data_IF_814590619528
#
_entry.id   IF_814590619528
#
_cell.length_a   1.000
_cell.length_b   1.000
_cell.length_c   1.000
_cell.angle_alpha   90.00
_cell.angle_beta   90.00
_cell.angle_gamma   90.00
#
_symmetry.space_group_name_H-M   'P 1'
#
loop_
_entity.id
_entity.type
_entity.pdbx_description
1 polymer ?
#
# COMPACT_ATOMS: atom_id res chain seq x y z
N UNK A 1 10.38 -5.97 35.29
CA UNK A 1 9.05 -5.38 33.66
C UNK A 1 10.04 -4.76 33.12
N UNK A 2 10.20 -3.12 33.35
CA UNK A 2 11.52 -2.74 32.34
C UNK A 2 12.49 -2.42 32.31
N UNK A 3 13.45 -2.40 31.83
CA UNK A 3 15.02 -1.96 31.36
C UNK A 3 15.44 -1.44 32.55
N UNK A 4 14.71 -0.25 32.22
CA UNK A 4 15.03 1.13 32.77
C UNK A 4 13.54 2.06 33.55
N UNK A 5 13.90 2.79 34.28
CA UNK A 5 12.80 3.53 35.66
C UNK A 5 12.96 5.07 34.85
N UNK A 6 13.30 5.40 33.57
CA UNK A 6 13.51 6.79 33.66
C UNK A 6 11.99 7.48 33.13
N UNK A 7 10.99 6.53 32.94
CA UNK A 7 9.53 6.57 31.94
C UNK A 7 8.55 6.02 32.35
N UNK A 8 8.25 5.85 33.88
CA UNK A 8 7.69 5.67 34.27
C UNK A 8 5.92 5.89 34.85
N UNK A 9 5.54 5.73 33.37
CA UNK A 9 3.83 6.43 33.69
C UNK A 9 3.07 5.64 34.65
N UNK A 10 1.91 6.17 35.04
CA UNK A 10 0.76 6.03 35.91
C UNK A 10 0.38 4.15 35.64
N UNK A 11 0.33 3.87 34.89
CA UNK A 11 -0.08 2.36 34.23
C UNK A 11 1.15 1.22 34.62
N UNK A 12 2.60 1.93 33.88
CA UNK A 12 3.92 1.09 34.89
C UNK A 12 4.04 1.02 35.97
N UNK A 13 3.32 1.88 36.34
CA UNK A 13 3.37 2.24 38.22
C UNK A 13 2.33 1.40 38.60
N UNK A 14 0.86 1.54 38.10
CA UNK A 14 0.55 0.74 38.79
C UNK A 14 0.45 -0.78 38.87
N UNK A 15 0.99 -1.57 37.69
CA UNK A 15 1.01 -2.65 37.14
C UNK A 15 2.16 -3.09 38.38
N UNK A 16 3.48 -2.07 38.18
CA UNK A 16 4.59 -2.47 38.99
C UNK A 16 4.12 -2.75 40.79
N UNK A 17 3.66 -2.03 41.24
CA UNK A 17 2.78 -1.79 42.59
C UNK A 17 1.88 -2.94 42.85
N UNK A 18 1.39 -3.16 42.03
CA UNK A 18 0.05 -4.38 42.06
C UNK A 18 1.02 -6.11 42.30
N UNK A 19 2.71 -5.74 41.93
CA UNK A 19 3.06 -6.89 42.61
C UNK A 19 3.69 -6.97 44.36
N UNK A 20 3.16 -5.49 44.66
CA UNK A 20 3.67 -5.76 46.70
C UNK A 20 2.18 -5.15 47.09
N UNK A 21 0.94 -5.02 46.55
CA UNK A 21 0.31 -5.10 47.87
C UNK A 21 -0.65 -6.59 47.58
N UNK A 22 -0.95 -6.57 49.03
CA UNK A 22 -1.89 -8.10 49.23
C UNK A 22 -3.06 -8.46 49.02
N UNK A 23 -3.38 -7.49 47.42
CA UNK A 23 -4.97 -7.82 47.37
C UNK A 23 -5.19 -8.69 46.47
N UNK A 24 -5.19 -9.66 46.61
CA UNK A 24 -5.51 -10.72 45.29
C UNK A 24 -6.83 -10.59 44.13
N UNK A 25 -6.88 -9.23 44.38
CA UNK A 25 -7.99 -8.90 43.23
C UNK A 25 -7.70 -7.43 42.73
N UNK A 26 -7.21 -7.65 41.23
CA UNK A 26 -7.41 -6.02 40.69
C UNK A 26 -6.90 -6.47 39.21
N UNK A 27 -7.17 -5.55 38.40
CA UNK A 27 -6.58 -5.75 36.67
C UNK A 27 -5.11 -6.07 36.98
N UNK A 28 -4.67 -4.72 37.37
CA UNK A 28 -3.02 -4.92 37.22
C UNK A 28 -2.48 -5.93 38.15
N UNK A 29 -2.75 -6.81 39.23
CA UNK A 29 -2.49 -7.82 39.33
C UNK A 29 -2.43 -9.12 38.73
N UNK A 30 -3.68 -9.12 38.34
CA UNK A 30 -4.06 -10.50 37.33
C UNK A 30 -3.37 -9.93 35.98
N UNK A 31 -3.29 -9.16 35.53
CA UNK A 31 -2.24 -9.02 34.69
C UNK A 31 -1.04 -8.84 34.43
N UNK A 32 -0.43 -8.32 35.48
CA UNK A 32 0.86 -8.56 36.08
C UNK A 32 1.12 -10.52 35.84
N UNK A 33 0.76 -10.83 36.68
CA UNK A 33 0.50 -12.41 36.77
C UNK A 33 0.70 -12.81 35.24
N UNK A 34 -0.11 -12.74 34.37
CA UNK A 34 -0.38 -12.74 33.01
C UNK A 34 0.92 -12.63 32.23
N UNK A 35 1.69 -11.49 32.46
CA UNK A 35 2.61 -10.98 31.94
C UNK A 35 3.97 -11.83 32.55
N UNK A 36 4.13 -12.35 33.53
CA UNK A 36 4.85 -13.26 34.55
C UNK A 36 5.12 -14.64 34.00
N UNK A 37 4.02 -15.85 34.05
CA UNK A 37 3.83 -16.51 33.51
C UNK A 37 2.24 -16.62 33.03
N UNK A 38 2.73 -16.71 30.95
CA UNK A 38 1.82 -16.48 30.34
C UNK A 38 1.06 -17.73 30.58
N UNK A 39 -0.43 -18.69 30.67
CA UNK A 39 -0.95 -19.45 30.31
C UNK A 39 -2.39 -19.09 30.28
N UNK A 40 -3.00 -19.91 29.41
CA UNK A 40 -4.92 -19.95 29.11
C UNK A 40 -5.53 -19.98 30.43
N UNK A 41 -5.02 -20.48 31.30
CA UNK A 41 -5.70 -20.36 32.43
C UNK A 41 -6.01 -19.09 33.18
N UNK A 42 -4.62 -18.28 33.35
CA UNK A 42 -4.82 -16.92 33.81
C UNK A 42 -5.11 -15.80 33.20
N UNK A 43 -5.41 -16.32 31.65
CA UNK A 43 -6.10 -15.44 30.76
C UNK A 43 -7.26 -15.72 30.96
N UNK A 44 -8.23 -16.55 30.76
CA UNK A 44 -9.30 -17.31 31.23
C UNK A 44 -9.82 -16.58 32.61
N UNK A 45 -8.98 -16.71 33.52
CA UNK A 45 -9.12 -16.07 34.95
C UNK A 45 -9.43 -14.74 34.87
N UNK A 46 -8.63 -13.89 34.02
CA UNK A 46 -8.17 -12.14 33.48
C UNK A 46 -9.83 -11.76 32.92
N UNK A 47 -10.20 -12.68 31.80
CA UNK A 47 -11.37 -12.09 30.94
C UNK A 47 -12.96 -12.54 31.78
N UNK A 48 -12.79 -13.22 32.20
CA UNK A 48 -13.93 -13.83 33.24
C UNK A 48 -14.12 -12.59 34.54
N UNK A 49 -13.36 -11.88 35.12
CA UNK A 49 -13.19 -10.84 35.40
C UNK A 49 -13.23 -9.10 34.71
N UNK A 50 -12.66 -9.14 33.50
CA UNK A 50 -12.29 -8.02 32.89
C UNK A 50 -12.71 -8.16 31.63
N UNK A 51 -13.43 -7.01 30.87
CA UNK A 51 -13.28 -7.20 29.02
C UNK A 51 -12.12 -7.52 28.57
N UNK A 52 -12.24 -7.91 27.38
CA UNK A 52 -11.28 -8.59 26.10
C UNK A 52 -10.56 -7.26 25.97
N UNK A 53 -11.48 -5.59 25.65
CA UNK A 53 -11.28 -4.97 25.33
C UNK A 53 -10.21 -3.98 26.50
N UNK A 54 -10.21 -4.46 27.74
CA UNK A 54 -9.21 -3.74 28.69
C UNK A 54 -8.09 -4.72 28.54
N UNK A 55 -8.21 -5.84 28.66
CA UNK A 55 -6.63 -6.69 28.22
C UNK A 55 -6.32 -5.93 27.29
N UNK A 56 -6.94 -6.05 26.39
CA UNK A 56 -6.35 -5.87 24.77
C UNK A 56 -5.84 -3.89 25.28
N UNK A 57 -6.50 -3.27 25.58
CA UNK A 57 -5.88 -1.72 25.75
C UNK A 57 -4.32 -1.85 26.66
N UNK A 58 -4.51 -2.82 27.93
CA UNK A 58 -3.51 -3.16 28.61
C UNK A 58 -1.81 -3.80 27.69
N UNK A 59 -2.17 -4.25 27.05
CA UNK A 59 -1.11 -5.26 26.05
C UNK A 59 -0.81 -4.06 25.17
N UNK A 60 -1.85 -3.10 24.41
CA UNK A 60 -1.65 -2.27 23.40
C UNK A 60 -0.39 -1.08 23.88
N UNK A 61 -1.31 -0.75 25.27
CA UNK A 61 0.02 0.01 25.74
C UNK A 61 0.91 -0.28 26.20
N UNK A 62 1.54 -1.59 26.78
CA UNK A 62 2.81 -1.87 26.62
C UNK A 62 3.32 -1.73 24.89
N UNK A 63 2.97 -2.52 24.42
CA UNK A 63 3.09 -2.79 22.67
C UNK A 63 3.39 -1.81 22.44
N UNK A 64 2.75 -0.70 22.28
CA UNK A 64 3.28 0.88 21.43
C UNK A 64 4.39 1.62 21.92
N UNK A 65 4.20 2.28 23.52
CA UNK A 65 4.57 2.66 24.41
C UNK A 65 5.76 2.17 25.07
N UNK A 66 6.13 0.76 25.25
CA UNK A 66 6.78 0.41 26.08
C UNK A 66 7.92 -0.87 25.94
N UNK A 67 7.57 -1.29 24.35
CA UNK A 67 8.22 -2.23 23.83
C UNK A 67 9.62 -2.80 23.95
N UNK A 68 10.34 -1.50 23.04
CA UNK A 68 11.60 -1.95 23.60
C UNK A 68 12.24 -1.93 25.01
N UNK A 69 11.63 -1.24 25.89
CA UNK A 69 12.21 -1.37 27.13
C UNK A 69 11.64 -2.75 27.86
N UNK A 70 10.95 -3.33 27.42
CA UNK A 70 10.63 -4.62 28.16
C UNK A 70 11.76 -5.78 28.45
N UNK A 71 12.12 -6.03 29.16
CA UNK A 71 12.83 -7.20 29.64
C UNK A 71 12.31 -8.45 28.60
N UNK A 72 13.63 -9.09 27.84
CA UNK A 72 13.32 -10.01 27.11
C UNK A 72 12.23 -11.04 27.58
N UNK A 73 12.33 -11.43 28.94
CA UNK A 73 11.14 -12.85 29.37
C UNK A 73 9.66 -12.03 29.15
N UNK A 74 9.54 -10.71 29.11
CA UNK A 74 8.14 -10.07 29.42
C UNK A 74 8.17 -9.83 27.87
N UNK A 75 8.83 -9.64 27.04
CA UNK A 75 8.66 -9.57 25.72
C UNK A 75 8.06 -10.66 25.39
N UNK A 76 9.02 -11.63 25.37
CA UNK A 76 8.46 -13.25 25.12
C UNK A 76 7.00 -13.36 26.02
N UNK A 77 7.09 -13.45 26.76
CA UNK A 77 5.71 -13.98 27.64
C UNK A 77 3.83 -13.05 26.57
N UNK A 78 4.46 -11.70 26.41
CA UNK A 78 3.66 -10.66 25.56
C UNK A 78 2.93 -11.56 24.02
N UNK A 79 4.13 -11.98 23.48
CA UNK A 79 3.79 -12.41 22.61
C UNK A 79 2.88 -13.74 22.17
N UNK A 80 3.40 -14.70 23.39
CA UNK A 80 2.49 -15.90 24.09
C UNK A 80 1.41 -15.55 24.06
N UNK A 81 0.84 -14.75 25.28
CA UNK A 81 -0.48 -14.12 25.11
C UNK A 81 -1.43 -13.44 23.90
N UNK A 82 -0.69 -12.65 23.18
CA UNK A 82 -1.30 -12.50 21.84
C UNK A 82 -1.50 -13.27 20.98
N UNK A 83 -0.50 -14.17 21.02
CA UNK A 83 -0.63 -16.10 19.91
C UNK A 83 -2.23 -16.44 20.80
N UNK A 84 -2.13 -16.58 22.32
CA UNK A 84 -2.91 -17.41 22.86
C UNK A 84 -4.97 -16.34 21.92
N UNK A 85 -4.74 -15.02 22.48
CA UNK A 85 -5.45 -14.39 22.54
C UNK A 85 -6.26 -14.12 21.01
N UNK A 86 -5.77 -14.84 20.19
CA UNK A 86 -5.71 -15.12 18.68
C UNK A 86 -7.31 -15.63 18.60
N UNK A 87 -7.65 -17.05 19.45
CA UNK A 87 -8.33 -17.77 19.49
C UNK A 87 -10.02 -16.60 19.75
N UNK A 88 -9.85 -16.02 20.39
CA UNK A 88 -10.83 -14.91 20.50
C UNK A 88 -11.54 -14.10 19.88
N UNK A 89 -11.12 -13.76 18.73
CA UNK A 89 -12.13 -13.33 17.66
C UNK A 89 -11.77 -12.04 16.97
N UNK A 90 -11.78 -11.43 18.38
CA UNK A 90 -12.54 -9.96 18.66
C UNK A 90 -11.49 -8.95 18.65
N UNK A 91 -11.22 -8.20 17.76
CA UNK A 91 -10.14 -6.24 18.25
C UNK A 91 -8.88 -6.26 18.16
N UNK A 92 -8.22 -7.96 18.16
CA UNK A 92 -6.64 -8.33 18.40
C UNK A 92 -5.98 -7.67 16.77
N UNK A 93 -6.52 -7.44 16.01
CA UNK A 93 -6.01 -6.89 15.02
C UNK A 93 -5.28 -5.23 15.46
N UNK A 94 -5.44 -4.30 15.89
CA UNK A 94 -4.28 -3.10 16.98
C UNK A 94 -2.70 -3.95 17.53
N UNK A 95 -3.09 -4.84 18.31
CA UNK A 95 -2.07 -5.75 18.82
C UNK A 95 -0.93 -5.85 17.76
N UNK A 96 -1.76 -7.05 16.71
CA UNK A 96 -1.14 -7.42 15.61
C UNK A 96 -0.02 -6.42 15.01
N UNK A 97 -0.80 -5.19 14.44
CA UNK A 97 -0.37 -4.05 13.93
C UNK A 97 1.00 -3.25 14.82
N UNK A 98 0.88 -3.41 15.87
CA UNK A 98 1.17 -2.86 16.95
C UNK A 98 3.20 -3.46 16.89
N UNK A 99 2.81 -5.32 17.39
CA UNK A 99 3.98 -5.81 16.87
C UNK A 99 4.46 -6.00 15.38
N UNK A 100 3.87 -5.48 14.16
CA UNK A 100 4.76 -5.61 13.32
C UNK A 100 5.28 -4.17 13.13
N UNK A 101 4.60 -3.09 13.72
CA UNK A 101 5.43 -1.51 13.89
C UNK A 101 6.78 -1.95 14.77
N UNK A 102 7.15 -2.93 15.59
CA UNK A 102 8.51 -3.47 15.99
C UNK A 102 9.28 -4.43 15.09
N UNK A 103 9.04 -4.40 13.15
CA UNK A 103 9.75 -4.79 12.82
C UNK A 103 9.81 -6.26 13.20
N UNK A 104 8.59 -7.19 14.35
CA UNK A 104 8.42 -8.70 14.75
C UNK A 104 7.63 -9.55 13.58
N UNK A 105 8.16 -9.21 12.21
CA UNK A 105 7.86 -10.38 10.78
C UNK A 105 7.82 -11.40 10.92
N UNK A 106 8.76 -12.36 11.80
CA UNK A 106 8.62 -13.75 11.66
C UNK A 106 7.52 -14.23 12.78
N UNK A 107 7.73 -13.30 13.85
CA UNK A 107 6.52 -13.75 15.06
C UNK A 107 5.05 -13.78 14.75
N UNK A 108 4.64 -12.39 14.17
CA UNK A 108 3.36 -12.10 13.46
C UNK A 108 3.20 -13.47 12.20
N UNK A 109 3.89 -13.46 11.25
CA UNK A 109 4.03 -14.73 10.38
C UNK A 109 3.83 -16.21 11.15
N UNK A 110 4.84 -16.49 12.07
CA UNK A 110 4.34 -17.69 12.57
C UNK A 110 3.05 -17.67 13.60
N UNK A 111 2.70 -16.60 14.02
CA UNK A 111 1.08 -16.66 14.72
C UNK A 111 0.14 -16.54 12.86
N UNK A 112 0.59 -16.18 11.91
CA UNK A 112 -0.49 -16.45 11.17
C UNK A 112 -0.96 -18.03 10.41
N UNK A 113 1.11 -18.36 10.68
CA UNK A 113 0.78 -19.89 10.31
C UNK A 113 0.10 -20.95 11.33
N UNK A 114 0.41 -20.94 12.56
CA UNK A 114 -0.71 -20.93 13.35
C UNK A 114 -2.05 -20.78 13.84
N UNK A 115 -2.80 -20.04 13.43
CA UNK A 115 -4.00 -19.19 13.21
C UNK A 115 -4.28 -18.82 12.26
N UNK A 116 -4.06 -19.12 10.65
CA UNK A 116 -4.71 -18.74 9.47
C UNK A 116 -6.06 -18.33 9.59
N UNK A 117 -7.43 -18.92 10.17
CA UNK A 117 -8.60 -18.81 10.48
C UNK A 117 -8.76 -16.99 10.92
N UNK A 118 -7.94 -16.46 11.69
CA UNK A 118 -7.74 -15.37 12.55
C UNK A 118 -7.30 -14.61 11.04
N UNK A 119 -6.18 -14.30 10.06
CA UNK A 119 -6.57 -13.25 9.23
C UNK A 119 -6.84 -13.57 8.25
N UNK A 120 -7.45 -14.76 7.91
CA UNK A 120 -8.25 -14.54 7.03
C UNK A 120 -10.04 -13.66 7.30
N UNK A 121 -10.41 -13.67 8.29
CA UNK A 121 -11.56 -13.46 8.98
C UNK A 121 -10.97 -11.58 9.44
N UNK A 122 -9.80 -11.29 9.52
CA UNK A 122 -9.44 -9.56 9.53
C UNK A 122 -8.59 -9.69 8.27
N UNK A 123 -8.96 -8.89 7.43
CA UNK A 123 -8.26 -8.57 6.27
C UNK A 123 -7.33 -7.78 6.12
N UNK A 124 -7.69 -6.32 7.08
CA UNK A 124 -6.67 -5.15 7.11
C UNK A 124 -5.86 -5.70 7.64
N UNK A 125 -5.62 -6.82 9.13
CA UNK A 125 -4.05 -7.12 9.69
C UNK A 125 -3.32 -7.79 8.65
N UNK A 126 -4.11 -8.92 8.07
CA UNK A 126 -3.54 -9.52 6.99
C UNK A 126 -2.79 -8.32 5.42
N UNK A 127 -3.63 -7.46 5.47
CA UNK A 127 -2.55 -6.68 4.26
C UNK A 127 -1.48 -5.97 4.96
N UNK A 128 -1.46 -5.48 6.35
CA UNK A 128 -0.16 -5.04 7.32
C UNK A 128 0.51 -6.44 7.38
N UNK A 129 0.37 -7.59 7.65
CA UNK A 129 0.90 -8.35 7.47
C UNK A 129 1.97 -8.85 6.24
N UNK A 130 0.88 -8.87 5.28
CA UNK A 130 1.48 -9.22 3.76
C UNK A 130 2.61 -7.88 3.38
N UNK A 131 2.31 -6.96 3.11
CA UNK A 131 3.56 -5.36 3.23
C UNK A 131 4.89 -5.90 4.41
N UNK A 132 4.32 -5.87 5.47
CA UNK A 132 5.46 -6.14 5.79
C UNK A 132 6.87 -7.36 5.63
N UNK A 133 5.50 -8.24 4.88
CA UNK A 133 6.58 -9.65 4.60
C UNK A 133 7.31 -9.17 3.52
N UNK A 134 6.91 -8.02 2.41
CA UNK A 134 7.25 -7.74 1.18
C UNK A 134 8.46 -6.73 1.75
N UNK A 135 8.39 -6.08 2.74
CA UNK A 135 9.56 -5.21 3.10
C UNK A 135 10.46 -6.20 3.47
N UNK A 136 10.63 -7.48 3.65
CA UNK A 136 11.27 -8.12 4.69
C UNK A 136 12.44 -8.77 3.64
N UNK A 137 13.37 -9.09 4.10
CA UNK A 137 14.59 -9.98 3.36
C UNK A 137 14.36 -11.45 3.51
N UNK A 138 13.82 -12.05 4.55
CA UNK A 138 13.35 -13.30 4.74
C UNK A 138 11.79 -13.43 4.22
N UNK A 139 11.17 -12.86 4.15
CA UNK A 139 9.35 -13.42 3.81
C UNK A 139 9.07 -12.89 2.85
N UNK A 140 9.98 -12.05 1.90
CA UNK A 140 9.70 -11.57 0.77
C UNK A 140 8.69 -11.70 -0.30
N UNK A 141 8.58 -12.99 -0.57
CA UNK A 141 7.73 -13.99 -1.50
C UNK A 141 6.47 -14.56 -0.79
N UNK A 142 6.38 -14.44 0.69
CA UNK A 142 5.31 -14.87 0.90
C UNK A 142 4.00 -15.09 0.38
N UNK A 143 3.99 -13.57 0.12
CA UNK A 143 2.44 -13.26 -0.07
C UNK A 143 2.39 -12.53 -1.92
N UNK A 144 3.19 -13.21 -2.65
CA UNK A 144 3.51 -12.09 -4.18
C UNK A 144 2.01 -12.38 -5.13
N UNK A 145 0.78 -13.29 -4.50
CA UNK A 145 -0.33 -13.31 -5.27
C UNK A 145 -1.42 -11.54 -4.36
N UNK A 146 -0.97 -11.18 -3.42
CA UNK A 146 -1.29 -10.34 -2.74
C UNK A 146 -1.22 -8.80 -2.96
N UNK A 147 -0.44 -8.53 -3.62
CA UNK A 147 0.63 -7.05 -4.51
C UNK A 147 -0.79 -6.49 -4.74
N UNK A 148 -0.82 -5.53 -3.77
CA UNK A 148 -2.34 -4.49 -3.76
C UNK A 148 -1.66 -2.94 -4.28
N UNK A 149 -1.13 -2.66 -3.54
CA UNK A 149 0.18 -1.18 -4.14
C UNK A 149 0.99 -1.15 -3.64
N UNK A 150 1.42 0.25 -4.78
CA UNK A 150 3.24 -0.08 -4.99
C UNK A 150 4.04 0.18 -3.78
N UNK A 151 4.29 0.37 -2.80
CA UNK A 151 5.27 0.06 -2.22
C UNK A 151 5.39 -1.27 -1.92
N UNK A 152 4.48 -1.86 -1.72
CA UNK A 152 4.81 -3.73 -1.88
C UNK A 152 5.83 -4.03 -2.71
N UNK A 153 6.67 -3.09 -4.01
CA UNK A 153 7.11 -3.44 -4.36
C UNK A 153 8.86 -2.73 -4.31
N UNK A 154 9.05 -1.71 -3.11
CA UNK A 154 9.19 -1.29 -3.04
C UNK A 154 11.23 -1.29 -2.51
N UNK A 155 11.04 -2.39 -2.31
CA UNK A 155 12.03 -3.00 -1.37
C UNK A 155 12.98 -3.45 -2.91
N UNK A 156 11.94 -4.26 -4.00
CA UNK A 156 12.32 -4.99 -5.35
C UNK A 156 12.99 -4.16 -6.00
N UNK A 157 12.18 -2.45 -5.75
CA UNK A 157 12.73 -1.94 -7.07
C UNK A 157 13.84 -1.34 -6.17
N UNK A 158 14.29 -1.19 -5.28
CA UNK A 158 15.01 -0.37 -4.48
C UNK A 158 16.74 -0.70 -4.67
N UNK A 159 16.29 -2.45 -4.55
CA UNK A 159 17.36 -3.69 -4.77
C UNK A 159 17.86 -3.83 -6.00
N UNK A 160 17.38 -3.47 -7.53
CA UNK A 160 17.21 -3.51 -8.36
C UNK A 160 18.27 -2.05 -9.05
N UNK A 161 17.63 -1.29 -8.37
CA UNK A 161 18.30 0.42 -8.33
C UNK A 161 19.60 0.43 -7.79
N UNK A 162 19.94 -0.49 -7.14
CA UNK A 162 21.28 0.23 -6.49
C UNK A 162 21.96 -1.09 -6.55
N UNK A 163 21.70 -2.26 -6.89
CA UNK A 163 22.67 -3.69 -6.74
C UNK A 163 23.60 -3.17 -8.29
N UNK A 164 24.93 -3.80 -7.78
CA UNK A 164 26.22 -3.61 -8.78
C UNK A 164 26.01 -4.96 -10.04
N UNK A 165 25.15 -5.12 -10.82
CA UNK A 165 24.03 -5.96 -11.55
C UNK A 165 23.88 -5.24 -12.77
N UNK A 166 23.89 -4.11 -12.30
CA UNK A 166 23.35 -2.76 -13.29
C UNK A 166 24.66 -2.36 -13.94
N UNK A 167 25.86 -2.49 -13.76
CA UNK A 167 26.94 -2.12 -14.23
C UNK A 167 27.37 -3.20 -14.83
N UNK A 168 27.71 -4.14 -14.37
CA UNK A 168 27.91 -5.67 -15.44
C UNK A 168 27.31 -5.77 -16.64
N UNK A 169 26.03 -5.53 -16.26
CA UNK A 169 24.68 -5.96 -17.54
C UNK A 169 24.91 -5.15 -18.52
N UNK A 170 24.88 -3.30 -17.82
CA UNK A 170 25.17 -2.29 -18.87
C UNK A 170 26.62 -2.73 -19.52
N UNK A 171 27.60 -3.42 -19.25
CA UNK A 171 28.80 -3.25 -19.34
C UNK A 171 28.70 -4.78 -20.70
N UNK A 172 27.96 -5.63 -20.66
CA UNK A 172 27.82 -6.76 -20.98
C UNK A 172 26.98 -6.78 -21.97
N UNK A 173 26.33 -5.90 -22.06
CA UNK A 173 25.10 -5.53 -23.29
C UNK A 173 25.65 -4.68 -24.49
N UNK A 174 26.38 -3.71 -24.42
CA UNK A 174 27.08 -2.71 -24.90
C UNK A 174 27.97 -3.94 -25.91
N UNK A 175 28.48 -4.77 -25.49
CA UNK A 175 29.41 -6.06 -26.45
C UNK A 175 28.20 -7.01 -27.05
N UNK A 176 27.34 -6.89 -26.64
CA UNK A 176 26.42 -7.93 -27.45
C UNK A 176 25.28 -7.65 -28.11
N UNK A 177 25.03 -6.49 -28.48
CA UNK A 177 23.77 -5.68 -29.59
C UNK A 177 24.91 -4.90 -30.50
N UNK A 178 25.77 -5.37 -30.97
CA UNK A 178 26.06 -5.32 -32.52
C UNK A 178 25.87 -5.83 -33.53
N UNK A 179 24.80 -7.58 -32.71
CA UNK A 179 24.50 -8.41 -33.77
C UNK A 179 22.67 -8.72 -33.56
N UNK A 180 22.65 -7.98 -34.06
CA UNK A 180 20.58 -8.14 -34.59
C UNK A 180 20.11 -8.28 -33.53
N UNK A 181 18.56 -7.08 -33.62
CA UNK A 181 17.55 -6.91 -32.93
C UNK A 181 16.88 -5.47 -33.11
N UNK A 182 16.08 -5.14 -34.31
CA UNK A 182 14.81 -3.58 -34.07
C UNK A 182 14.13 -3.80 -32.66
N UNK A 183 15.00 -2.83 -31.91
CA UNK A 183 13.42 -2.42 -31.18
C UNK A 183 13.97 -1.19 -30.99
N UNK A 184 12.86 -0.36 -31.44
CA UNK A 184 12.90 1.51 -31.34
C UNK A 184 13.42 2.21 -29.63
N UNK A 185 13.50 1.56 -28.72
CA UNK A 185 14.12 1.92 -27.30
C UNK A 185 14.90 1.13 -26.68
N UNK A 186 16.38 1.71 -25.77
CA UNK A 186 16.55 0.35 -25.05
C UNK A 186 15.99 0.35 -23.91
N UNK A 187 16.41 -1.41 -23.91
CA UNK A 187 15.48 -2.58 -23.20
C UNK A 187 15.41 -1.79 -21.76
N UNK A 188 14.44 -1.42 -21.30
CA UNK A 188 14.40 -1.30 -19.82
C UNK A 188 15.06 -2.48 -18.85
N UNK A 189 15.97 -2.76 -17.86
CA UNK A 189 16.40 -3.58 -17.14
C UNK A 189 14.93 -4.26 -16.68
N UNK A 190 13.81 -4.17 -16.71
CA UNK A 190 12.54 -4.65 -15.92
C UNK A 190 11.26 -4.98 -16.85
N UNK A 191 11.78 -4.98 -18.04
CA UNK A 191 10.41 -4.83 -18.86
C UNK A 191 9.57 -6.39 -18.67
N UNK A 192 10.85 -7.55 -18.92
CA UNK A 192 10.14 -8.45 -18.41
C UNK A 192 9.29 -8.79 -17.02
N UNK A 193 10.02 -8.56 -16.08
CA UNK A 193 9.41 -8.32 -14.95
C UNK A 193 8.08 -7.49 -14.88
N UNK A 194 7.78 -6.77 -15.63
CA UNK A 194 6.29 -5.88 -15.44
C UNK A 194 5.77 -6.40 -16.23
N UNK A 195 5.42 -7.56 -17.13
CA UNK A 195 4.82 -8.13 -18.02
C UNK A 195 3.51 -8.86 -17.22
N UNK A 196 3.30 -9.08 -15.89
CA UNK A 196 2.30 -9.47 -15.79
C UNK A 196 1.38 -8.53 -15.04
N UNK A 197 -0.12 -8.85 -15.84
CA UNK A 197 -1.42 -8.15 -15.51
C UNK A 197 -1.78 -7.66 -14.12
N UNK A 198 -1.21 -8.34 -13.08
CA UNK A 198 -1.41 -7.89 -11.86
C UNK A 198 -0.70 -6.53 -11.24
N UNK A 199 1.04 -7.19 -11.84
CA UNK A 199 2.34 -6.18 -11.26
C UNK A 199 1.86 -4.49 -11.44
N UNK A 200 1.22 -4.47 -12.83
CA UNK A 200 1.30 -3.37 -13.11
C UNK A 200 0.72 -2.03 -12.54
N UNK A 201 -1.13 -2.76 -12.33
CA UNK A 201 -1.96 -2.01 -11.52
C UNK A 201 -1.35 -1.49 -9.82
N UNK A 202 -0.56 -2.53 -9.26
CA UNK A 202 -0.67 -2.43 -7.88
C UNK A 202 0.64 -1.22 -7.98
N UNK A 203 1.48 -1.24 -9.03
CA UNK A 203 2.60 -0.18 -9.21
C UNK A 203 1.62 1.45 -9.17
N UNK A 204 0.68 1.31 -10.17
CA UNK A 204 -0.26 2.55 -10.35
C UNK A 204 -1.15 3.09 -8.83
N UNK A 205 -1.80 1.68 -8.22
CA UNK A 205 -1.87 2.26 -7.10
C UNK A 205 -1.27 2.47 -5.91
N UNK A 206 -1.58 3.90 -5.58
CA UNK A 206 -0.81 4.83 -4.17
C UNK A 206 -0.97 3.68 -2.98
N UNK A 207 -0.26 3.36 -2.24
CA UNK A 207 -0.12 3.00 -1.03
C UNK A 207 -0.80 3.84 0.49
N UNK A 208 -1.48 3.37 1.57
CA UNK A 208 -2.23 4.45 2.13
C UNK A 208 -1.31 4.94 3.52
N UNK A 209 -1.62 6.02 3.22
CA UNK A 209 -0.37 6.57 4.61
C UNK A 209 -0.50 5.97 6.20
N UNK A 210 -1.42 5.33 6.21
CA UNK A 210 -1.46 4.38 7.53
C UNK A 210 -0.56 3.05 7.36
N UNK A 211 -0.26 2.63 6.16
CA UNK A 211 0.76 1.56 5.85
C UNK A 211 1.84 1.99 6.18
N UNK A 212 2.31 3.31 5.06
CA UNK A 212 3.73 3.87 5.20
C UNK A 212 3.96 4.04 7.26
N UNK A 213 2.75 4.76 7.89
CA UNK A 213 3.14 5.04 9.12
C UNK A 213 3.69 3.87 9.99
N UNK A 214 3.01 2.94 9.73
CA UNK A 214 3.06 1.59 10.20
C UNK A 214 4.78 1.48 10.22
N UNK A 215 5.25 1.27 8.92
CA UNK A 215 6.90 1.28 8.96
C UNK A 215 7.51 1.93 10.26
N UNK A 216 6.90 2.93 10.80
CA UNK A 216 7.32 3.67 11.84
C UNK A 216 7.16 3.36 13.08
N UNK A 217 8.01 3.84 13.98
CA UNK A 217 7.76 3.22 15.70
C UNK A 217 7.19 4.40 16.03
N UNK A 218 6.02 4.36 17.25
CA UNK A 218 5.47 5.57 16.96
C UNK A 218 6.54 6.80 18.12
N UNK A 219 6.96 6.57 18.46
CA UNK A 219 8.33 7.66 18.83
C UNK A 219 9.05 7.99 17.69
N UNK A 220 9.34 7.75 16.60
CA UNK A 220 9.73 7.80 15.39
C UNK A 220 8.63 8.50 14.58
N UNK A 221 7.68 8.37 14.45
CA UNK A 221 6.56 8.93 13.72
C UNK A 221 6.46 10.35 14.39
N UNK A 222 6.18 10.28 16.05
CA UNK A 222 6.04 11.31 16.66
C UNK A 222 7.34 12.69 16.44
N UNK A 223 8.25 12.42 16.68
CA UNK A 223 9.03 12.93 16.55
C UNK A 223 9.44 13.67 15.11
N UNK A 224 9.12 13.55 14.09
CA UNK A 224 9.24 13.25 12.72
C UNK A 224 8.06 14.37 12.71
N UNK A 225 6.91 14.29 12.87
CA UNK A 225 6.24 15.14 12.90
C UNK A 225 6.10 16.79 13.68
N UNK A 226 6.69 16.05 14.60
CA UNK A 226 7.28 17.57 15.83
C UNK A 226 8.14 18.41 14.63
N UNK A 227 8.88 17.75 14.55
CA UNK A 227 10.58 18.26 13.45
C UNK A 227 9.50 19.44 11.95
N UNK A 228 8.64 18.61 11.88
CA UNK A 228 8.26 18.82 10.05
C UNK A 228 7.23 20.13 10.47
N UNK A 229 6.56 20.04 11.91
CA UNK A 229 5.54 21.13 12.34
C UNK A 229 6.17 22.69 12.95
N UNK A 230 7.81 22.43 13.26
CA UNK A 230 8.30 23.28 14.44
C UNK A 230 9.48 23.34 14.30
N UNK A 231 9.84 24.86 13.60
CA UNK A 231 11.59 25.68 12.83
C UNK A 231 12.33 25.75 14.13
N UNK A 232 11.91 25.50 15.81
CA UNK A 232 12.37 25.85 16.94
C UNK A 232 13.38 24.71 16.87
N UNK A 233 14.20 24.66 17.02
CA UNK A 233 15.85 24.12 17.36
C UNK A 233 15.78 23.09 16.20
N UNK A 234 15.66 22.97 15.25
CA UNK A 234 15.49 22.15 14.03
C UNK A 234 16.87 21.09 13.83
N UNK A 235 17.97 21.59 14.06
CA UNK A 235 19.14 21.11 14.04
C UNK A 235 19.51 20.27 15.01
N UNK A 236 19.71 20.39 16.43
CA UNK A 236 18.93 19.67 17.40
C UNK A 236 18.41 18.55 17.77
N UNK A 237 17.04 18.87 17.31
CA UNK A 237 15.64 17.30 17.26
C UNK A 237 16.57 16.47 16.23
N UNK A 238 16.76 17.38 14.84
CA UNK A 238 17.43 16.27 14.18
C UNK A 238 18.59 15.42 14.52
N UNK A 239 19.56 15.84 15.39
CA UNK A 239 20.85 15.10 15.32
C UNK A 239 19.87 14.10 16.48
N UNK A 240 19.10 14.14 17.06
CA UNK A 240 18.27 13.55 18.21
C UNK A 240 17.74 12.41 17.63
N UNK A 241 17.32 12.67 16.39
CA UNK A 241 16.43 11.66 15.35
C UNK A 241 17.39 10.80 14.83
N UNK A 242 18.10 11.53 14.30
CA UNK A 242 19.61 10.13 13.39
C UNK A 242 20.47 10.12 14.49
N UNK A 243 20.61 9.79 15.95
CA UNK A 243 21.35 9.55 16.70
C UNK A 243 20.62 8.12 17.72
N UNK A 244 19.08 8.65 17.35
CA UNK A 244 17.74 7.42 18.59
C UNK A 244 17.41 6.60 17.33
N UNK A 245 16.89 7.25 16.38
CA UNK A 245 16.02 6.67 15.51
C UNK A 245 16.53 6.09 14.23
N UNK A 246 17.50 7.01 13.21
CA UNK A 246 17.43 6.98 12.10
C UNK A 246 18.92 6.27 11.81
N UNK A 247 19.46 4.61 11.36
CA UNK A 247 20.54 4.34 12.46
C UNK A 247 21.13 3.93 11.22
N UNK A 248 20.23 3.55 10.11
CA UNK A 248 20.34 2.98 8.34
C UNK A 248 19.97 3.54 7.18
N UNK A 249 20.57 2.62 6.18
CA UNK A 249 19.50 3.11 5.11
C UNK A 249 18.19 2.89 4.94
N UNK A 250 17.80 2.02 5.61
CA UNK A 250 16.55 1.28 5.35
C UNK A 250 15.64 2.46 6.87
N UNK A 251 16.05 2.63 7.80
CA UNK A 251 15.23 3.42 8.57
C UNK A 251 15.11 4.92 7.29
N UNK A 252 16.35 5.56 6.99
CA UNK A 252 16.38 6.86 6.24
C UNK A 252 15.22 6.59 5.20
N UNK A 253 15.18 5.17 4.41
CA UNK A 253 13.66 5.35 3.20
C UNK A 253 12.64 4.96 3.67
N UNK A 254 11.62 4.42 4.68
CA UNK A 254 10.92 4.43 5.38
C UNK A 254 10.69 6.11 6.13
N UNK A 255 11.46 6.56 6.82
CA UNK A 255 11.14 7.98 7.23
C UNK A 255 11.08 8.76 6.11
N UNK A 256 11.70 8.52 4.32
CA UNK A 256 11.07 9.51 3.44
C UNK A 256 10.38 8.97 2.81
N UNK A 257 9.66 7.51 2.85
CA UNK A 257 8.54 6.91 2.35
C UNK A 257 6.99 7.73 2.82
N UNK A 258 7.13 7.75 4.11
CA UNK A 258 6.42 8.82 5.37
C UNK A 258 5.86 9.97 4.71
N UNK A 259 7.44 10.61 4.82
CA UNK A 259 7.46 12.10 4.85
C UNK A 259 7.09 12.28 3.37
N UNK A 260 7.17 11.92 2.64
CA UNK A 260 6.83 12.41 0.78
C UNK A 260 5.24 12.27 1.13
N UNK A 261 4.76 11.29 1.40
CA UNK A 261 3.03 11.37 1.51
C UNK A 261 2.39 12.52 2.27
N UNK A 262 3.05 13.50 2.95
CA UNK A 262 2.76 14.19 4.06
C UNK A 262 2.11 15.68 3.44
N UNK A 263 1.27 15.98 3.38
CA UNK A 263 0.68 17.35 2.77
C UNK A 263 1.24 18.69 3.36
N UNK A 264 2.44 19.31 2.86
CA UNK A 264 2.66 20.79 3.18
C UNK A 264 3.38 20.97 4.34
N UNK A 265 3.68 20.04 4.94
CA UNK A 265 4.94 20.21 6.27
C UNK A 265 5.61 21.76 5.71
N UNK A 266 5.94 22.59 7.06
CA UNK A 266 6.85 23.62 6.91
C UNK A 266 8.33 23.26 6.81
N UNK A 267 8.63 22.41 7.53
CA UNK A 267 10.23 22.09 7.42
C UNK A 267 10.62 20.44 6.20
N UNK A 268 9.70 20.15 5.46
CA UNK A 268 10.09 18.69 4.76
C UNK A 268 11.33 19.06 3.85
N UNK A 269 11.56 19.91 3.18
CA UNK A 269 13.22 19.97 2.79
C UNK A 269 14.04 20.00 3.19
N UNK A 270 14.13 20.77 4.86
CA UNK A 270 15.56 20.54 5.30
C UNK A 270 15.29 19.09 6.09
N UNK A 271 14.37 18.60 6.73
CA UNK A 271 14.42 16.84 6.55
C UNK A 271 15.05 15.80 5.80
N UNK A 272 14.04 16.12 4.30
CA UNK A 272 14.72 15.74 3.31
C UNK A 272 16.04 15.55 2.65
N UNK A 273 16.16 16.81 2.83
CA UNK A 273 17.91 17.41 2.75
C UNK A 273 19.23 16.96 3.24
N UNK A 274 18.57 16.72 4.86
CA UNK A 274 19.34 16.07 5.83
C UNK A 274 19.17 15.15 5.88
N UNK A 275 18.42 13.61 5.58
CA UNK A 275 18.27 12.72 5.16
C UNK A 275 19.42 11.91 3.97
N UNK A 276 19.06 12.76 2.80
CA UNK A 276 19.60 12.65 1.96
C UNK A 276 21.37 12.99 1.93
N UNK A 277 21.61 14.00 2.51
CA UNK A 277 23.45 14.38 2.74
C UNK A 277 23.81 12.82 3.77
N UNK A 278 23.23 12.52 4.68
CA UNK A 278 23.29 11.50 5.54
C UNK A 278 23.29 10.10 4.54
N UNK A 279 22.32 9.86 3.88
CA UNK A 279 22.17 8.79 3.38
C UNK A 279 21.67 8.64 1.73
N UNK A 280 22.93 9.22 0.88
CA UNK A 280 22.46 9.61 -0.52
C UNK A 280 21.67 8.38 -1.31
N UNK A 281 22.08 7.40 -1.10
CA UNK A 281 20.83 6.15 -1.90
C UNK A 281 20.05 6.13 -1.20
N UNK A 282 19.39 6.91 -0.11
CA UNK A 282 17.81 7.06 -0.12
C UNK A 282 16.79 7.42 -0.82
N UNK A 283 17.48 8.23 -1.54
CA UNK A 283 16.87 9.37 -3.20
C UNK A 283 16.07 8.16 -3.68
N UNK A 284 15.84 7.02 -3.62
CA UNK A 284 14.65 6.16 -4.57
C UNK A 284 13.22 6.25 -3.30
N UNK A 285 13.40 6.54 -2.30
CA UNK A 285 12.62 7.11 -1.30
C UNK A 285 11.34 7.89 -2.24
N UNK A 286 11.87 9.03 -2.22
CA UNK A 286 11.65 9.88 -2.92
C UNK A 286 10.98 9.98 -4.08
N UNK A 287 11.77 9.59 -4.95
CA UNK A 287 11.50 9.96 -6.56
C UNK A 287 10.24 8.42 -6.61
N UNK A 288 10.62 7.46 -5.79
CA UNK A 288 8.89 6.22 -6.06
C UNK A 288 7.89 6.28 -6.82
N UNK A 289 7.25 7.49 -6.20
CA UNK A 289 5.79 7.63 -6.54
C UNK A 289 5.81 7.97 -8.03
N UNK A 290 7.09 9.24 -8.31
CA UNK A 290 7.13 9.85 -9.44
C UNK A 290 7.25 8.74 -10.80
N UNK A 291 8.01 7.45 -10.24
CA UNK A 291 8.04 6.40 -11.39
C UNK A 291 6.54 5.90 -11.59
N UNK A 292 5.95 6.22 -11.45
CA UNK A 292 4.28 5.38 -11.40
C UNK A 292 3.29 6.31 -11.29
N UNK A 293 3.52 7.33 -11.83
CA UNK A 293 2.46 8.39 -11.94
C UNK A 293 1.06 8.31 -12.43
N UNK A 294 -0.23 9.10 -11.30
CA UNK A 294 -1.91 9.03 -11.74
C UNK A 294 -2.21 10.08 -10.96
N UNK A 295 -3.32 10.45 -11.51
CA UNK A 295 -3.98 12.05 -11.00
C UNK A 295 -3.66 12.94 -9.88
N UNK A 296 -3.63 11.97 -8.63
CA UNK A 296 -3.59 12.08 -7.32
C UNK A 296 -2.08 13.05 -7.36
N UNK A 297 -1.20 13.35 -8.02
CA UNK A 297 0.62 13.87 -8.33
C UNK A 297 0.66 14.82 -8.53
N UNK A 298 -0.35 15.50 -8.18
CA UNK A 298 0.18 17.09 -8.23
C UNK A 298 0.48 17.70 -6.86
N UNK A 299 0.37 16.82 -5.63
CA UNK A 299 1.05 17.10 -4.52
C UNK A 299 2.37 16.64 -4.78
N UNK A 300 2.49 16.04 -5.41
CA UNK A 300 4.41 15.38 -5.27
C UNK A 300 4.72 16.53 -6.55
N UNK A 301 3.95 16.45 -7.22
CA UNK A 301 4.60 17.72 -7.98
C UNK A 301 5.10 18.84 -7.45
N UNK A 302 4.21 19.38 -6.25
CA UNK A 302 4.66 20.65 -5.54
C UNK A 302 6.02 19.98 -4.71
N UNK A 303 6.44 19.09 -4.36
CA UNK A 303 7.52 18.43 -3.83
C UNK A 303 8.49 18.81 -4.10
N UNK A 304 8.35 18.03 -5.74
CA UNK A 304 9.95 18.07 -6.73
C UNK A 304 9.99 19.44 -7.38
N UNK A 305 8.98 19.95 -7.25
CA UNK A 305 9.48 22.29 -7.58
C UNK A 305 10.05 22.81 -6.42
N UNK A 306 9.54 22.61 -5.22
CA UNK A 306 9.88 22.47 -3.84
C UNK A 306 11.66 22.56 -3.97
N UNK A 307 11.86 20.61 -3.80
CA UNK A 307 13.10 20.03 -4.25
C UNK A 307 14.32 20.91 -4.96
N UNK A 308 13.45 21.33 -6.44
CA UNK A 308 14.06 21.90 -7.17
C UNK A 308 14.61 23.74 -7.34
N UNK A 309 13.58 23.67 -6.39
CA UNK A 309 13.32 25.41 -6.01
C UNK A 309 14.53 25.94 -4.94
N UNK A 310 15.32 24.45 -4.28
CA UNK A 310 16.29 24.87 -3.21
C UNK A 310 17.65 24.48 -3.39
N UNK A 311 17.94 24.56 -4.88
CA UNK A 311 19.02 24.30 -5.27
C UNK A 311 20.32 23.22 -4.74
N UNK A 312 18.90 21.91 -5.09
CA UNK A 312 19.50 20.91 -4.81
C UNK A 312 20.35 19.75 -5.41
N UNK A 313 21.31 19.28 -5.07
CA UNK A 313 21.92 17.99 -5.94
C UNK A 313 21.28 16.75 -6.07
N UNK A 314 20.23 16.89 -5.86
CA UNK A 314 18.74 16.05 -5.95
C UNK A 314 18.37 16.42 -7.35
N UNK A 315 18.23 17.75 -7.83
CA UNK A 315 17.47 17.75 -8.85
C UNK A 315 18.05 17.81 -9.84
N UNK A 316 19.50 17.98 -9.88
CA UNK A 316 20.35 16.76 -11.02
C UNK A 316 20.48 15.81 -10.99
N UNK A 317 20.34 14.38 -10.09
CA UNK A 317 20.11 13.19 -10.42
C UNK A 317 18.77 12.76 -10.46
N UNK A 318 17.72 13.72 -10.10
CA UNK A 318 16.06 13.65 -11.00
C UNK A 318 15.93 13.76 -12.39
N UNK A 319 17.22 14.94 -12.58
CA UNK A 319 16.78 15.16 -14.03
C UNK A 319 17.44 14.36 -15.03
N UNK A 320 18.72 13.94 -14.63
CA UNK A 320 19.70 12.30 -14.73
C UNK A 320 18.67 11.34 -15.18
N UNK A 321 17.62 11.35 -14.19
CA UNK A 321 17.07 9.74 -13.70
C UNK A 321 15.56 9.97 -14.54
N UNK A 322 15.29 11.12 -14.75
CA UNK A 322 14.15 11.05 -15.77
C UNK A 322 14.58 10.90 -17.28
N UNK A 323 15.50 11.38 -17.73
CA UNK A 323 16.10 11.52 -19.15
C UNK A 323 16.75 9.85 -19.11
N UNK A 324 16.68 9.17 -18.05
CA UNK A 324 17.10 7.67 -18.04
C UNK A 324 15.93 6.65 -18.10
N UNK A 325 14.55 7.28 -17.65
CA UNK A 325 13.31 6.47 -17.49
C UNK A 325 11.77 7.34 -18.62
N UNK A 326 12.56 8.03 -19.49
CA UNK A 326 11.96 8.64 -20.27
C UNK A 326 11.25 6.75 -21.47
N UNK A 327 12.61 5.99 -21.59
CA UNK A 327 12.39 4.31 -21.48
C UNK A 327 11.27 4.12 -21.30
N UNK A 328 11.77 3.68 -19.83
CA UNK A 328 10.03 2.98 -18.73
C UNK A 328 8.74 3.59 -19.12
N UNK A 329 8.42 4.90 -19.17
CA UNK A 329 7.59 5.49 -18.86
C UNK A 329 7.19 5.57 -20.84
N UNK A 330 7.54 5.29 -21.48
CA UNK A 330 7.06 4.76 -23.10
C UNK A 330 7.00 3.42 -23.17
N UNK A 331 7.44 2.49 -22.62
CA UNK A 331 7.62 1.00 -22.40
C UNK A 331 5.91 1.02 -21.53
N UNK A 332 5.62 1.82 -20.34
CA UNK A 332 4.88 1.89 -19.63
C UNK A 332 3.09 1.93 -20.12
N UNK A 333 3.38 3.50 -21.38
CA UNK A 333 2.59 3.78 -22.04
C UNK A 333 2.13 2.70 -22.73
N UNK A 334 3.39 1.94 -23.64
CA UNK A 334 2.99 1.13 -24.59
C UNK A 334 2.49 -0.62 -24.28
N UNK A 335 2.63 -0.67 -22.61
CA UNK A 335 1.90 -1.55 -21.85
C UNK A 335 0.39 -1.12 -21.23
N UNK A 336 0.58 0.00 -21.41
CA UNK A 336 -0.67 1.00 -21.43
C UNK A 336 -1.98 0.85 -22.46
N UNK A 337 -1.10 1.04 -23.52
CA UNK A 337 -1.64 0.72 -24.93
C UNK A 337 -1.66 -1.03 -25.42
N UNK A 338 -1.10 -1.69 -24.92
CA UNK A 338 -1.19 -2.75 -25.09
C UNK A 338 -2.28 -3.92 -24.39
N UNK A 339 -2.85 -3.06 -23.12
CA UNK A 339 -3.57 -3.12 -22.22
C UNK A 339 -5.34 -2.18 -21.99
N UNK A 340 -4.78 -1.44 -22.76
CA UNK A 340 -5.74 -0.52 -23.27
C UNK A 340 -7.11 -1.62 -24.22
N UNK A 341 -8.06 -1.87 -23.53
CA UNK A 341 -9.35 -2.44 -24.71
C UNK A 341 -9.21 -2.04 -25.85
N UNK A 342 -8.40 -3.03 -26.70
CA UNK A 342 -8.80 -2.50 -28.31
C UNK A 342 -10.11 -2.70 -28.27
N UNK A 343 -10.72 -2.50 -29.65
CA UNK A 343 -12.29 -2.42 -30.22
C UNK A 343 -12.25 -4.36 -30.54
N UNK A 344 -11.36 -4.88 -30.42
CA UNK A 344 -11.27 -6.47 -31.28
C UNK A 344 -11.30 -7.19 -29.51
N UNK A 345 -10.60 -6.18 -28.62
CA UNK A 345 -10.47 -7.21 -27.16
C UNK A 345 -11.95 -7.06 -26.53
N UNK A 346 -12.89 -5.89 -26.84
CA UNK A 346 -13.87 -5.46 -26.39
C UNK A 346 -15.04 -6.48 -26.73
N UNK A 347 -14.96 -6.58 -28.50
CA UNK A 347 -15.82 -7.13 -29.36
C UNK A 347 -15.94 -8.94 -28.97
N UNK A 348 -14.75 -9.51 -28.49
CA UNK A 348 -14.36 -10.46 -28.25
C UNK A 348 -15.10 -10.57 -27.11
N UNK A 349 -14.98 -9.81 -25.90
CA UNK A 349 -15.28 -9.75 -24.46
C UNK A 349 -16.88 -9.99 -24.44
N UNK A 350 -17.52 -8.93 -25.91
CA UNK A 350 -19.10 -9.38 -25.51
C UNK A 350 -19.61 -10.21 -26.28
N UNK A 351 -18.68 -10.55 -27.23
CA UNK A 351 -19.44 -11.89 -28.18
C UNK A 351 -19.18 -13.21 -27.28
N UNK A 352 -18.10 -13.06 -26.00
CA UNK A 352 -18.48 -14.41 -25.19
C UNK A 352 -19.25 -14.30 -24.00
N UNK A 353 -20.00 -12.92 -23.72
CA UNK A 353 -20.96 -12.84 -22.43
C UNK A 353 -21.90 -14.01 -22.48
N UNK A 354 -22.17 -14.40 -21.17
CA UNK A 354 -23.30 -14.89 -20.86
C UNK A 354 -23.91 -13.93 -19.98
N UNK A 355 -25.41 -14.16 -19.31
CA UNK A 355 -25.63 -13.69 -18.29
C UNK A 355 -25.26 -13.69 -17.21
N UNK A 356 -24.60 -14.90 -16.40
CA UNK A 356 -23.80 -14.62 -15.09
C UNK A 356 -22.79 -13.59 -15.67
N UNK A 357 -21.69 -13.38 -16.68
CA UNK A 357 -20.56 -12.84 -16.83
C UNK A 357 -20.84 -11.47 -16.83
N UNK A 358 -22.14 -11.35 -17.45
CA UNK A 358 -22.50 -9.78 -17.86
C UNK A 358 -22.99 -9.19 -16.64
N UNK A 359 -23.93 -9.74 -15.79
CA UNK A 359 -24.01 -9.47 -14.47
C UNK A 359 -22.96 -9.10 -13.33
N UNK A 360 -21.65 -10.14 -13.49
CA UNK A 360 -20.49 -9.65 -13.05
C UNK A 360 -19.91 -8.77 -13.33
N UNK A 361 -19.98 -8.29 -14.48
CA UNK A 361 -19.31 -7.10 -14.99
C UNK A 361 -20.23 -5.53 -14.80
N UNK A 362 -21.51 -5.67 -14.63
CA UNK A 362 -22.19 -4.29 -14.26
C UNK A 362 -22.10 -3.96 -13.04
N UNK A 363 -21.50 -5.07 -12.10
CA UNK A 363 -21.73 -5.08 -10.44
C UNK A 363 -20.13 -4.26 -10.18
N UNK A 364 -19.18 -4.99 -11.17
CA UNK A 364 -17.61 -4.81 -11.00
C UNK A 364 -17.77 -3.22 -11.19
N UNK A 365 -18.27 -2.42 -12.25
CA UNK A 365 -19.04 -1.11 -13.08
C UNK A 365 -19.17 0.07 -11.79
N UNK A 366 -20.75 -0.96 -11.10
CA UNK A 366 -21.22 -0.34 -10.31
C UNK A 366 -20.09 0.27 -8.92
N UNK A 367 -19.59 -0.90 -8.55
CA UNK A 367 -18.11 -0.67 -7.45
C UNK A 367 -17.08 0.33 -7.90
N UNK A 368 -16.69 0.51 -8.92
CA UNK A 368 -15.22 0.58 -9.19
C UNK A 368 -15.45 1.84 -9.56
N UNK A 369 -16.63 2.21 -10.76
CA UNK A 369 -16.78 3.65 -11.23
C UNK A 369 -16.13 4.03 -12.78
N UNK A 370 -16.09 2.39 -13.21
CA UNK A 370 -15.23 2.48 -14.52
C UNK A 370 -16.10 2.10 -15.80
N UNK A 371 -16.31 2.83 -16.88
CA UNK A 371 -16.59 2.39 -18.05
C UNK A 371 -16.30 0.78 -18.74
N UNK A 372 -17.20 -0.09 -18.86
CA UNK A 372 -16.83 -1.03 -19.62
C UNK A 372 -16.02 -1.40 -21.12
N UNK A 373 -17.47 0.00 -21.47
CA UNK A 373 -16.58 0.53 -23.26
C UNK A 373 -16.47 1.60 -22.99
N UNK A 374 -15.19 2.31 -22.99
CA UNK A 374 -14.92 3.72 -22.96
C UNK A 374 -15.65 4.76 -24.02
N UNK A 375 -15.78 5.67 -23.63
CA UNK A 375 -17.26 6.38 -24.42
C UNK A 375 -16.24 6.46 -25.63
N UNK A 376 -14.99 6.98 -26.07
CA UNK A 376 -14.06 7.33 -27.22
C UNK A 376 -14.46 6.43 -27.91
N UNK A 377 -14.66 5.02 -27.83
CA UNK A 377 -15.28 3.59 -28.45
C UNK A 377 -16.39 3.44 -28.79
N UNK A 378 -17.62 4.60 -28.83
CA UNK A 378 -19.03 3.47 -28.86
C UNK A 378 -19.59 3.80 -30.27
N UNK A 379 -19.29 5.44 -30.52
CA UNK A 379 -19.13 4.98 -32.42
C UNK A 379 -18.59 4.02 -33.20
N UNK A 380 -17.39 3.94 -32.52
CA UNK A 380 -16.50 2.56 -33.74
C UNK A 380 -17.07 1.36 -33.16
N UNK A 381 -17.67 0.92 -31.91
CA UNK A 381 -17.70 -0.12 -31.39
C UNK A 381 -19.87 -0.18 -32.32
N UNK A 382 -20.55 0.70 -32.16
CA UNK A 382 -21.85 0.77 -32.48
C UNK A 382 -21.93 0.07 -34.22
N UNK A 383 -21.02 0.91 -34.41
CA UNK A 383 -20.91 1.17 -35.70
C UNK A 383 -20.68 -0.73 -36.50
N UNK A 384 -19.59 -1.07 -35.56
CA UNK A 384 -18.94 -2.30 -36.18
C UNK A 384 -20.06 -3.49 -35.69
N UNK A 385 -20.87 -3.42 -34.42
CA UNK A 385 -22.37 -3.70 -33.95
C UNK A 385 -23.41 -4.24 -34.89
N UNK A 386 -23.02 -3.62 -36.19
CA UNK A 386 -23.89 -4.16 -37.60
C UNK A 386 -24.00 -5.33 -37.79
N UNK A 387 -22.57 -5.83 -37.75
CA UNK A 387 -22.42 -7.36 -38.40
C UNK A 387 -22.31 -8.48 -37.06
N UNK A 388 -22.72 -7.78 -36.22
CA UNK A 388 -22.97 -8.89 -35.03
C UNK A 388 -23.79 -9.75 -35.04
N UNK A 389 -23.88 -10.58 -34.24
CA UNK A 389 -24.93 -11.35 -33.85
C UNK A 389 -26.27 -11.15 -32.94
N UNK A 390 -27.48 -11.13 -33.00
CA UNK A 390 -28.49 -10.35 -32.53
C UNK A 390 -28.30 -10.27 -30.66
N UNK A 391 -27.75 -11.14 -29.93
CA UNK A 391 -27.38 -11.36 -28.94
C UNK A 391 -26.16 -10.69 -28.29
N UNK A 392 -25.12 -10.95 -29.49
CA UNK A 392 -23.48 -9.71 -29.01
C UNK A 392 -23.99 -8.33 -28.89
N UNK A 393 -24.79 -8.26 -30.07
CA UNK A 393 -26.01 -7.03 -30.08
C UNK A 393 -26.52 -6.15 -28.86
N UNK A 394 -27.04 -7.28 -28.53
CA UNK A 394 -28.01 -6.95 -27.43
C UNK A 394 -27.40 -6.62 -26.12
N UNK A 395 -26.29 -7.33 -25.77
CA UNK A 395 -25.46 -7.35 -24.42
C UNK A 395 -24.78 -6.01 -24.38
N UNK A 396 -24.13 -5.06 -25.74
CA UNK A 396 -23.55 -4.28 -26.11
C UNK A 396 -24.65 -2.65 -25.52
N UNK A 397 -25.79 -2.74 -26.28
CA UNK A 397 -26.51 -1.84 -25.73
C UNK A 397 -27.04 -1.93 -24.16
N UNK A 398 -27.14 -2.66 -23.78
CA UNK A 398 -27.32 -3.09 -22.39
C UNK A 398 -26.28 -2.68 -21.42
N UNK A 399 -24.89 -3.19 -21.84
CA UNK A 399 -23.90 -2.25 -21.27
C UNK A 399 -23.40 -0.74 -21.32
N UNK A 400 -24.06 -0.24 -22.56
CA UNK A 400 -24.13 1.01 -23.28
C UNK A 400 -25.17 1.86 -21.95
N UNK A 401 -26.53 1.26 -21.73
CA UNK A 401 -27.52 1.99 -21.07
C UNK A 401 -26.98 1.85 -19.80
N UNK A 402 -26.75 0.63 -19.13
CA UNK A 402 -25.94 0.86 -17.71
C UNK A 402 -24.83 1.75 -17.25
N UNK A 403 -23.95 1.68 -18.31
CA UNK A 403 -23.12 3.12 -18.02
C UNK A 403 -24.06 4.31 -18.40
N UNK A 404 -24.71 4.61 -19.20
CA UNK A 404 -25.34 6.14 -19.00
C UNK A 404 -26.29 5.88 -17.47
N UNK A 405 -26.37 5.31 -17.02
CA UNK A 405 -27.49 5.11 -15.67
C UNK A 405 -26.20 5.62 -14.95
N UNK A 406 -25.34 4.46 -14.60
CA UNK A 406 -24.16 4.48 -13.71
C UNK A 406 -23.46 5.70 -13.49
N UNK A 407 -23.07 5.96 -14.34
CA UNK A 407 -21.48 6.86 -15.02
C UNK A 407 -22.17 8.19 -15.60
N UNK A 408 -23.46 8.19 -16.41
CA UNK A 408 -24.02 9.60 -16.74
C UNK A 408 -23.53 9.27 -18.44
N UNK A 409 -22.73 8.29 -18.85
CA UNK A 409 -22.06 8.50 -20.00
C UNK A 409 -23.10 8.44 -20.89
N UNK A 410 -23.39 9.63 -22.14
CA UNK A 410 -24.63 9.30 -23.00
C UNK A 410 -23.97 9.15 -24.35
N UNK A 411 -25.07 8.37 -25.59
CA UNK A 411 -24.44 7.97 -26.99
C UNK A 411 -24.66 9.46 -27.28
N UNK A 412 -23.82 9.75 -28.27
CA UNK A 412 -23.94 10.64 -29.25
C UNK A 412 -24.84 10.13 -30.25
N UNK A 413 -25.74 11.22 -30.98
CA UNK A 413 -26.47 9.82 -32.33
C UNK A 413 -25.74 9.45 -33.58
N UNK A 414 -25.84 7.41 -33.12
CA UNK A 414 -25.17 7.07 -34.33
C UNK A 414 -25.28 7.23 -35.46
N UNK A 415 -24.12 7.52 -36.69
CA UNK A 415 -24.29 8.53 -37.91
C UNK A 415 -24.72 6.88 -39.14
N UNK A 416 -25.24 5.78 -37.99
CA UNK A 416 -25.85 4.81 -39.32
C UNK A 416 -25.98 3.14 -37.83
N UNK A 417 -27.19 3.12 -38.19
CA UNK A 417 -27.69 1.74 -37.20
C UNK A 417 -28.60 0.76 -38.15
N UNK A 418 -28.62 -0.14 -38.22
CA UNK A 418 -29.51 -1.09 -39.38
C UNK A 418 -29.92 -2.10 -38.72
N UNK A 419 -29.66 -2.59 -37.78
CA UNK A 419 -29.96 -3.91 -37.19
C UNK A 419 -31.40 -3.45 -36.55
N UNK A 420 -32.30 -4.59 -36.02
CA UNK A 420 -33.52 -4.34 -35.24
C UNK A 420 -32.74 -4.16 -33.75
N UNK A 421 -32.18 -4.77 -33.25
CA UNK A 421 -31.82 -4.75 -32.16
C UNK A 421 -30.66 -3.34 -31.47
N UNK A 422 -30.41 -2.68 -32.43
CA UNK A 422 -29.54 -1.69 -32.66
C UNK A 422 -30.21 -0.52 -32.74
N UNK A 423 -31.38 -0.28 -33.51
CA UNK A 423 -32.43 0.78 -33.26
C UNK A 423 -32.98 0.56 -31.98
N UNK A 424 -33.88 -0.57 -31.48
CA UNK A 424 -34.51 -0.61 -29.87
C UNK A 424 -33.95 -0.49 -28.77
N UNK A 425 -32.20 -1.01 -28.91
CA UNK A 425 -30.98 -0.74 -28.13
C UNK A 425 -31.33 0.83 -27.85
N UNK A 426 -30.56 1.82 -28.94
CA UNK A 426 -30.69 2.75 -29.02
C UNK A 426 -32.01 3.82 -28.49
N UNK A 427 -33.32 3.74 -29.47
CA UNK A 427 -34.12 3.91 -28.51
C UNK A 427 -34.30 4.06 -27.03
N UNK A 428 -34.35 2.96 -26.41
CA UNK A 428 -34.10 2.68 -24.86
C UNK A 428 -33.17 3.16 -24.25
N UNK A 429 -31.86 3.83 -24.79
CA UNK A 429 -30.88 4.60 -24.51
C UNK A 429 -31.38 5.79 -24.44
N UNK A 430 -31.94 6.21 -25.48
CA UNK A 430 -32.35 7.72 -25.41
C UNK A 430 -33.56 8.04 -24.45
N UNK A 431 -34.34 7.12 -23.87
CA UNK A 431 -35.58 6.77 -23.04
C UNK A 431 -35.01 6.83 -21.69
N UNK A 432 -33.99 6.33 -21.47
CA UNK A 432 -33.32 6.19 -20.19
C UNK A 432 -32.87 7.44 -19.38
N UNK A 433 -33.33 8.40 -18.56
CA UNK A 433 -33.08 9.79 -17.29
C UNK A 433 -31.82 8.65 -16.58
N UNK A 434 -30.90 10.11 -16.29
CA UNK A 434 -29.55 9.79 -15.67
C UNK A 434 -30.63 9.38 -14.30
N UNK A 435 -29.63 8.79 -13.52
CA UNK A 435 -30.35 8.87 -12.16
C UNK A 435 -29.41 10.00 -11.06
N UNK A 436 -29.81 11.35 -10.74
CA UNK A 436 -29.90 11.70 -9.91
C UNK A 436 -28.78 10.82 -9.00
N UNK A 437 -27.79 10.62 -8.69
CA UNK A 437 -26.76 10.15 -7.29
C UNK A 437 -27.25 11.01 -5.77
N UNK A 438 -28.47 10.49 -5.60
CA UNK A 438 -29.08 10.83 -3.65
C UNK A 438 -27.44 11.00 -3.37
N UNK A 439 -27.07 12.27 -3.18
CA UNK A 439 -26.10 12.68 -2.43
C UNK A 439 -25.79 12.12 -1.00
#
# INVERSE_FOLDING_TARGET
MLKELIDEDDFCRKLRTSKEEDSKTGFYRLFYVLLDDPSLQVLESLLSNYTLQDVVNGLKHLIKFKFDRLTKEVYANILLVVRMMLDYEENIDTLIINLLRHHLVEEVYSMYKDKPKYFNNHPNCLSFLAFFCAQSSTRRDAFEANLSTRDFLFMTIKEMMSGSHFEDQKKKKIKKESIHGSSEYPIFPFTSYFSSKKLLPALFMPTSLNILSSQLSVDLEMNIMFILEHDQNFDFHLELLFKNHIRNLDDACRVLRFVVNIPYPQNIGRLVNSLLDKYPSSYIAVIYDMLFWNQKERLNGNLVEYLKGNSNKIAEKITSLQEEWKPLKLAMESIKKRQECTVESITKMIHGLNFQKYFGLVKEMEKWGTPIVPKEMYDRIILESSEWDGYAQVYLWKIIGFQKIYLGLDVDTPKRIESLEGIEGFEIIKSLSNIKKRT
#
